data_IF_307682727740
#
_entry.id   IF_307682727740
#
_cell.length_a   1.000
_cell.length_b   1.000
_cell.length_c   1.000
_cell.angle_alpha   90.00
_cell.angle_beta   90.00
_cell.angle_gamma   90.00
#
_symmetry.space_group_name_H-M   'P 1'
#
loop_
_entity.id
_entity.type
_entity.pdbx_description
1 polymer ?
#
# COMPACT_ATOMS: atom_id res chain seq x y z
N UNK A 1 -4.86 5.78 -32.37
CA UNK A 1 -4.81 5.03 -31.91
C UNK A 1 -4.11 4.93 -30.89
N UNK A 2 -4.38 4.84 -29.37
CA UNK A 2 -3.44 4.91 -27.92
C UNK A 2 -2.44 4.21 -28.00
N UNK A 3 -1.10 4.15 -27.21
CA UNK A 3 0.32 3.65 -27.42
C UNK A 3 -0.20 2.19 -27.21
N UNK A 4 0.90 1.27 -27.06
CA UNK A 4 0.59 0.50 -26.41
C UNK A 4 1.35 0.44 -25.12
N UNK A 5 1.25 -0.19 -23.73
CA UNK A 5 1.48 -0.27 -22.60
C UNK A 5 2.31 -1.56 -22.68
N UNK A 6 3.29 -1.75 -22.09
CA UNK A 6 4.26 -2.83 -21.27
C UNK A 6 4.44 -2.64 -19.77
N UNK A 7 3.24 -3.07 -19.00
CA UNK A 7 3.82 -2.91 -17.67
C UNK A 7 4.75 -4.29 -17.02
N UNK A 8 5.75 -4.42 -16.14
CA UNK A 8 6.28 -5.15 -15.57
C UNK A 8 6.42 -4.96 -14.17
N UNK A 9 6.30 -6.59 -13.50
CA UNK A 9 6.52 -6.13 -12.32
C UNK A 9 7.36 -7.58 -11.58
N UNK A 10 8.12 -7.67 -10.33
CA UNK A 10 8.42 -8.43 -9.78
C UNK A 10 7.16 -9.10 -8.66
N UNK A 11 6.15 -9.50 -9.46
CA UNK A 11 4.79 -10.13 -8.36
C UNK A 11 4.15 -10.96 -9.43
N UNK A 12 4.16 -12.02 -9.07
CA UNK A 12 2.68 -13.45 -9.22
C UNK A 12 1.71 -12.56 -9.70
N UNK A 13 1.34 -11.24 -9.83
CA UNK A 13 -0.13 -10.46 -10.12
C UNK A 13 -1.31 -11.08 -9.55
N UNK A 14 -1.43 -11.79 -8.73
CA UNK A 14 -2.85 -11.88 -8.30
C UNK A 14 -3.21 -11.48 -7.59
N UNK A 15 -2.35 -11.20 -5.85
CA UNK A 15 -2.46 -10.06 -4.87
C UNK A 15 -2.20 -8.68 -5.07
N UNK A 16 -1.58 -8.38 -6.41
CA UNK A 16 -0.84 -6.85 -6.63
C UNK A 16 -1.97 -6.13 -7.00
N UNK A 17 -2.35 -5.43 -6.15
CA UNK A 17 -4.04 -5.13 -6.19
C UNK A 17 -3.56 -3.12 -7.24
N UNK A 18 -2.60 -2.70 -6.80
CA UNK A 18 -2.20 -1.59 -7.09
C UNK A 18 -1.95 -2.11 -8.62
N UNK A 19 -1.14 -2.71 -9.28
CA UNK A 19 -1.03 -2.73 -10.75
C UNK A 19 -2.03 -3.44 -11.66
N UNK A 20 -3.27 -4.56 -10.24
CA UNK A 20 -4.44 -4.19 -11.33
C UNK A 20 -5.27 -2.76 -11.19
N UNK A 21 -5.31 -2.26 -10.77
CA UNK A 21 -5.75 -1.06 -10.53
C UNK A 21 -5.03 0.22 -11.42
N UNK A 22 -4.24 0.34 -11.59
CA UNK A 22 -3.56 0.99 -12.76
C UNK A 22 -3.81 0.30 -14.05
N UNK A 23 -3.28 -1.31 -14.03
CA UNK A 23 -3.40 -1.41 -15.60
C UNK A 23 -5.01 -1.31 -16.26
N UNK A 24 -6.06 -1.87 -15.18
CA UNK A 24 -7.46 -1.36 -15.83
C UNK A 24 -7.99 -0.07 -15.81
N UNK A 25 -7.30 1.26 -15.23
CA UNK A 25 -7.33 2.45 -15.28
C UNK A 25 -7.19 3.29 -16.95
N UNK A 26 -6.07 2.18 -17.02
CA UNK A 26 -5.48 2.32 -18.50
C UNK A 26 -5.58 1.56 -19.71
N UNK A 27 -5.91 0.59 -19.38
CA UNK A 27 -7.10 -0.33 -20.30
C UNK A 27 -8.20 0.71 -20.35
N UNK A 28 -9.25 0.39 -19.55
CA UNK A 28 -10.68 1.26 -19.71
C UNK A 28 -10.33 2.73 -20.48
N UNK A 29 -9.27 3.38 -20.45
CA UNK A 29 -9.00 4.76 -21.01
C UNK A 29 -8.60 4.06 -22.38
N UNK A 30 -8.56 2.87 -23.18
CA UNK A 30 -8.53 3.02 -24.60
C UNK A 30 -6.88 2.90 -24.93
N UNK A 31 -5.68 2.32 -23.93
CA UNK A 31 -4.71 2.25 -24.20
C UNK A 31 -5.01 0.25 -24.38
N UNK A 32 -3.57 -0.36 -24.90
CA UNK A 32 -3.03 -1.59 -25.43
C UNK A 32 -2.42 -1.88 -24.64
N UNK A 33 -2.81 -2.78 -23.52
CA UNK A 33 -1.77 -3.23 -22.15
C UNK A 33 -1.65 -4.51 -22.09
N UNK A 34 -0.26 -4.78 -21.60
CA UNK A 34 0.31 -6.14 -21.52
C UNK A 34 0.91 -6.18 -20.27
N UNK A 35 0.64 -7.41 -19.55
CA UNK A 35 1.14 -7.73 -18.46
C UNK A 35 2.16 -8.30 -18.25
N UNK A 36 3.59 -8.17 -17.50
CA UNK A 36 4.18 -8.93 -17.48
C UNK A 36 5.17 -9.09 -15.87
N UNK A 37 4.63 -10.10 -15.04
CA UNK A 37 4.79 -10.89 -13.88
C UNK A 37 6.00 -11.73 -14.11
N UNK A 38 5.88 -12.65 -12.94
CA UNK A 38 6.66 -14.15 -12.83
C UNK A 38 5.23 -14.86 -12.09
N UNK A 39 5.88 -15.79 -12.02
CA UNK A 39 4.88 -17.40 -11.02
C UNK A 39 5.92 -17.65 -9.14
N UNK A 40 6.30 -17.06 -8.96
CA UNK A 40 7.06 -16.69 -7.82
C UNK A 40 5.80 -16.67 -6.65
N UNK A 41 6.41 -17.62 -5.92
CA UNK A 41 5.57 -17.97 -4.36
C UNK A 41 3.72 -17.87 -4.74
N UNK A 42 3.49 -18.83 -5.96
CA UNK A 42 2.01 -18.85 -6.30
C UNK A 42 1.95 -19.30 -7.77
N UNK A 43 0.94 -20.24 -8.40
CA UNK A 43 0.34 -20.21 -9.48
C UNK A 43 -1.35 -20.20 -9.87
N UNK A 44 -1.85 -19.42 -9.18
CA UNK A 44 -3.50 -18.76 -8.84
C UNK A 44 -3.20 -18.57 -9.98
N UNK A 45 -5.03 -19.01 -10.54
CA UNK A 45 -5.48 -18.52 -11.71
C UNK A 45 -5.94 -17.37 -11.09
N UNK A 46 -5.84 -16.30 -12.28
CA UNK A 46 -6.48 -14.96 -12.59
C UNK A 46 -7.21 -14.87 -13.79
N UNK A 47 -8.11 -13.64 -13.73
CA UNK A 47 -8.31 -13.38 -15.01
C UNK A 47 -8.51 -11.99 -14.98
N UNK A 48 -7.96 -11.13 -16.54
CA UNK A 48 -7.72 -9.95 -16.84
C UNK A 48 -7.95 -9.74 -17.92
N UNK A 49 -9.05 -8.47 -18.54
CA UNK A 49 -9.32 -8.07 -19.54
C UNK A 49 -8.07 -7.61 -20.83
N UNK A 50 -7.16 -7.80 -20.42
CA UNK A 50 -6.32 -7.07 -21.25
C UNK A 50 -4.69 -9.07 -20.84
N UNK A 51 -4.34 -8.92 -22.33
CA UNK A 51 -3.26 -9.82 -21.78
C UNK A 51 -1.88 -9.75 -21.01
N UNK A 52 -1.50 -10.92 -20.50
CA UNK A 52 -0.93 -11.05 -18.97
C UNK A 52 0.02 -12.13 -19.61
N UNK A 53 1.29 -12.58 -18.86
CA UNK A 53 2.01 -13.02 -19.15
C UNK A 53 3.26 -13.56 -17.27
N UNK A 54 2.91 -14.66 -17.34
CA UNK A 54 4.18 -14.92 -15.87
C UNK A 54 5.29 -15.48 -16.41
N UNK A 55 6.33 -15.23 -15.68
CA UNK A 55 7.62 -15.63 -16.09
C UNK A 55 7.71 -16.68 -15.15
N UNK A 56 8.20 -18.10 -16.01
CA UNK A 56 8.79 -18.79 -14.93
C UNK A 56 9.79 -18.71 -13.99
N UNK A 57 9.94 -19.05 -13.09
CA UNK A 57 11.39 -18.59 -12.39
C UNK A 57 11.53 -19.84 -11.53
N UNK A 58 12.80 -20.64 -11.68
CA UNK A 58 13.37 -21.80 -11.47
C UNK A 58 14.60 -21.61 -10.34
N UNK A 59 14.52 -20.04 -9.46
CA UNK A 59 15.28 -20.00 -8.78
C UNK A 59 14.95 -20.07 -7.46
N UNK A 60 15.41 -21.04 -6.37
CA UNK A 60 14.85 -21.25 -5.35
C UNK A 60 15.15 -20.13 -4.02
N UNK A 61 15.81 -18.99 -4.44
CA UNK A 61 16.39 -17.90 -3.86
C UNK A 61 16.11 -16.86 -4.44
N UNK A 62 15.17 -15.71 -2.86
CA UNK A 62 14.79 -14.41 -3.76
C UNK A 62 15.98 -13.66 -4.79
N UNK A 63 17.16 -13.54 -4.37
CA UNK A 63 18.37 -13.00 -4.83
C UNK A 63 18.29 -13.65 -6.06
N UNK A 64 18.08 -14.81 -6.40
CA UNK A 64 18.63 -15.46 -7.42
C UNK A 64 17.40 -15.27 -8.40
N UNK A 65 16.17 -15.58 -8.34
CA UNK A 65 14.83 -15.11 -8.60
C UNK A 65 14.81 -13.38 -9.37
N UNK A 66 15.63 -12.85 -8.84
CA UNK A 66 15.54 -10.90 -9.14
C UNK A 66 16.38 -11.01 -10.38
N UNK A 67 17.75 -11.50 -10.05
CA UNK A 67 18.44 -11.65 -11.40
C UNK A 67 17.94 -12.81 -12.21
N UNK A 68 16.99 -13.55 -11.96
CA UNK A 68 17.07 -14.60 -13.30
C UNK A 68 15.24 -13.92 -13.72
N UNK A 69 15.03 -13.01 -13.44
CA UNK A 69 13.48 -12.61 -13.81
C UNK A 69 14.33 -11.22 -14.69
N UNK A 70 14.81 -10.34 -13.86
CA UNK A 70 15.28 -9.28 -14.64
C UNK A 70 16.31 -9.35 -16.21
N UNK A 71 16.67 -10.64 -16.20
CA UNK A 71 17.58 -11.21 -17.68
C UNK A 71 16.23 -11.63 -18.62
N UNK A 72 14.92 -12.60 -17.90
CA UNK A 72 13.85 -13.02 -18.74
C UNK A 72 13.19 -11.85 -19.40
N UNK A 73 13.07 -10.99 -18.62
CA UNK A 73 12.42 -9.72 -18.37
C UNK A 73 12.77 -9.37 -19.72
N UNK A 74 14.07 -8.67 -19.52
CA UNK A 74 15.00 -7.97 -20.99
C UNK A 74 14.24 -8.40 -22.02
N UNK A 75 14.43 -10.50 -22.18
CA UNK A 75 14.23 -11.17 -23.45
C UNK A 75 12.72 -10.64 -23.94
N UNK A 76 11.93 -10.70 -22.87
CA UNK A 76 10.53 -10.36 -23.57
C UNK A 76 10.47 -8.96 -23.77
N UNK A 77 10.97 -8.30 -23.11
CA UNK A 77 10.84 -6.30 -23.64
C UNK A 77 11.35 -6.21 -24.90
N UNK A 78 12.31 -7.03 -25.24
CA UNK A 78 12.88 -6.98 -26.73
C UNK A 78 12.16 -7.34 -27.73
N UNK A 79 11.27 -8.59 -27.72
CA UNK A 79 10.85 -9.02 -28.60
C UNK A 79 9.26 -8.16 -28.54
N UNK A 80 8.94 -7.78 -27.68
CA UNK A 80 7.65 -7.63 -27.27
C UNK A 80 7.21 -5.48 -27.49
N UNK A 81 8.21 -4.61 -27.38
CA UNK A 81 8.32 -3.52 -27.38
C UNK A 81 8.67 -2.86 -28.91
N UNK A 82 8.29 -1.81 -29.23
CA UNK A 82 8.55 -1.27 -30.42
C UNK A 82 9.06 0.14 -30.14
N UNK A 83 8.66 0.90 -31.40
CA UNK A 83 8.64 2.60 -31.31
C UNK A 83 7.64 3.12 -30.76
N UNK A 84 6.15 2.60 -31.02
CA UNK A 84 5.03 3.04 -30.31
C UNK A 84 4.56 2.39 -29.03
N UNK A 85 5.72 1.90 -27.94
CA UNK A 85 5.46 1.05 -27.00
C UNK A 85 5.64 2.56 -25.71
N UNK A 86 5.13 2.60 -24.70
CA UNK A 86 5.09 2.92 -23.72
C UNK A 86 5.74 1.62 -22.31
N UNK A 87 6.87 2.00 -21.80
CA UNK A 87 7.34 0.78 -20.50
C UNK A 87 6.94 1.08 -19.58
N UNK A 88 6.31 0.27 -18.52
CA UNK A 88 5.56 0.72 -17.35
C UNK A 88 6.66 -0.46 -16.23
N UNK A 89 7.38 0.05 -15.63
CA UNK A 89 8.44 -0.35 -14.69
C UNK A 89 7.77 -0.32 -13.03
N UNK A 90 7.11 -1.26 -12.48
CA UNK A 90 6.70 -1.36 -11.09
C UNK A 90 7.96 -1.69 -10.32
N UNK A 91 8.56 -1.43 -9.46
CA UNK A 91 9.17 -0.84 -8.27
C UNK A 91 10.90 -1.36 -9.14
N UNK A 92 11.65 -1.10 -8.18
CA UNK A 92 13.18 -1.09 -8.73
C UNK A 92 13.87 -2.38 -9.13
N UNK A 93 13.20 -3.42 -8.99
CA UNK A 93 13.23 -4.99 -9.36
C UNK A 93 13.34 -5.38 -11.09
N UNK A 94 11.96 -4.30 -11.34
CA UNK A 94 11.75 -4.59 -12.77
C UNK A 94 12.33 -3.30 -13.35
N UNK A 95 13.37 -2.46 -12.76
CA UNK A 95 13.57 -1.15 -13.79
C UNK A 95 14.42 -1.42 -14.48
N UNK A 96 15.58 -2.08 -14.02
CA UNK A 96 17.02 -1.89 -14.86
C UNK A 96 16.54 -2.75 -16.71
N UNK A 97 16.13 -3.72 -16.45
CA UNK A 97 15.53 -4.36 -17.93
C UNK A 97 14.49 -3.35 -18.83
N UNK A 98 13.81 -2.61 -17.97
CA UNK A 98 12.41 -1.37 -18.81
C UNK A 98 13.77 -0.60 -19.07
N UNK A 99 14.82 0.26 -18.20
CA UNK A 99 15.81 1.40 -18.78
C UNK A 99 16.20 0.75 -19.83
N UNK A 100 16.91 -0.18 -19.88
CA UNK A 100 17.59 -0.72 -20.54
C UNK A 100 16.93 -0.61 -22.69
N UNK A 101 15.65 -0.90 -22.11
CA UNK A 101 15.12 -1.06 -23.75
C UNK A 101 14.54 -0.26 -23.97
N UNK A 102 14.52 0.76 -22.90
CA UNK A 102 13.92 2.24 -23.25
C UNK A 102 14.71 2.77 -23.45
N UNK A 103 15.53 2.88 -23.14
CA UNK A 103 17.33 3.61 -23.78
C UNK A 103 17.74 3.09 -25.13
N UNK A 104 17.40 1.68 -25.64
CA UNK A 104 17.86 1.49 -26.79
C UNK A 104 16.57 1.55 -27.52
N UNK A 105 15.77 1.81 -27.70
CA UNK A 105 14.68 2.11 -28.60
C UNK A 105 13.82 3.59 -28.76
N UNK A 106 14.55 4.47 -27.78
CA UNK A 106 14.48 5.87 -27.32
C UNK A 106 12.73 5.68 -27.10
N UNK A 107 12.03 5.23 -26.49
CA UNK A 107 10.61 5.03 -26.21
C UNK A 107 10.71 5.72 -24.72
N UNK A 108 9.25 6.32 -24.07
CA UNK A 108 9.27 6.88 -22.44
C UNK A 108 9.26 5.05 -21.85
N UNK A 109 9.80 5.93 -20.64
CA UNK A 109 9.67 4.72 -19.62
C UNK A 109 9.25 5.88 -18.40
N UNK A 110 7.87 4.98 -17.75
CA UNK A 110 6.68 4.98 -16.87
C UNK A 110 7.82 4.37 -15.37
N UNK A 111 8.33 4.79 -14.65
CA UNK A 111 8.91 4.05 -13.46
C UNK A 111 7.48 4.37 -12.13
N UNK A 112 7.20 3.39 -11.48
CA UNK A 112 6.46 3.51 -10.12
C UNK A 112 6.98 2.60 -9.29
N UNK A 113 7.23 3.67 -7.99
CA UNK A 113 7.77 3.24 -6.81
C UNK A 113 6.92 3.23 -5.63
N UNK A 114 6.71 2.07 -5.21
CA UNK A 114 5.39 1.57 -4.41
C UNK A 114 6.21 1.82 -3.16
N UNK A 115 7.25 1.73 -3.24
CA UNK A 115 7.72 2.19 -1.89
C UNK A 115 9.46 3.11 -1.41
N UNK A 116 10.27 3.18 -0.97
CA UNK A 116 11.85 3.13 -0.77
C UNK A 116 12.22 2.47 -0.58
N UNK A 117 12.49 1.40 -1.58
CA UNK A 117 13.00 0.06 -2.15
C UNK A 117 14.39 0.05 -1.15
N UNK A 118 15.04 0.98 -1.30
CA UNK A 118 16.50 0.68 -0.47
C UNK A 118 16.90 0.93 0.73
N UNK A 119 15.22 1.81 1.53
CA UNK A 119 14.90 2.25 2.77
C UNK A 119 14.13 0.74 3.49
N UNK A 120 13.84 0.10 2.74
CA UNK A 120 13.44 -1.28 3.60
C UNK A 120 13.53 -1.96 4.38
N UNK A 121 13.02 -1.86 5.62
CA UNK A 121 14.00 -2.51 6.81
C UNK A 121 14.10 -4.05 6.77
N UNK A 122 13.99 -4.88 5.52
CA UNK A 122 14.21 -6.35 5.24
C UNK A 122 15.49 -6.22 4.45
N UNK A 123 16.22 -5.13 3.64
CA UNK A 123 17.50 -5.19 2.84
C UNK A 123 18.27 -4.10 3.76
N UNK A 124 17.75 -3.21 5.34
CA UNK A 124 18.64 -2.53 5.20
C UNK A 124 19.96 -3.40 6.07
N UNK A 125 20.80 -3.05 5.68
CA UNK A 125 22.73 -3.25 6.45
C UNK A 125 22.79 -4.49 5.90
N UNK A 126 22.47 -5.46 4.76
CA UNK A 126 22.81 -6.01 3.93
C UNK A 126 23.82 -5.78 2.73
N UNK A 127 24.01 -6.61 2.13
CA UNK A 127 24.77 -6.38 0.25
C UNK A 127 24.35 -6.00 -0.33
N UNK A 128 22.91 -6.42 -0.27
CA UNK A 128 22.18 -6.38 -1.50
C UNK A 128 21.55 -5.57 -1.39
N UNK A 129 21.33 -4.10 -0.08
CA UNK A 129 21.14 -2.84 -0.51
C UNK A 129 21.91 -1.93 -0.93
N UNK A 130 23.12 -2.01 -0.76
CA UNK A 130 24.50 -1.47 -1.63
C UNK A 130 24.24 -1.53 -3.05
N UNK A 131 24.02 -3.30 -3.97
CA UNK A 131 23.81 -3.63 -5.07
C UNK A 131 22.52 -2.29 -5.26
N UNK A 132 21.40 -2.37 -5.03
CA UNK A 132 20.37 -1.75 -4.94
C UNK A 132 20.22 -0.14 -4.96
N UNK A 133 20.81 0.49 -4.32
CA UNK A 133 21.21 1.58 -4.00
C UNK A 133 22.29 2.35 -5.37
N UNK A 134 23.19 1.43 -5.83
CA UNK A 134 24.20 1.59 -6.64
C UNK A 134 22.73 2.11 -8.07
N UNK A 135 21.86 0.82 -8.60
CA UNK A 135 21.29 0.79 -9.33
C UNK A 135 20.04 2.03 -8.79
N UNK A 136 19.44 2.22 -8.33
CA UNK A 136 18.85 3.35 -7.94
C UNK A 136 19.64 5.04 -8.40
N UNK A 137 20.73 4.85 -7.70
CA UNK A 137 21.82 6.38 -8.23
C UNK A 137 21.83 6.40 -9.55
N UNK A 138 21.83 5.14 -10.59
CA UNK A 138 22.15 5.24 -11.34
C UNK A 138 21.28 5.67 -12.64
N UNK A 139 19.98 5.15 -12.26
CA UNK A 139 18.50 5.32 -13.01
C UNK A 139 17.93 6.21 -12.86
N UNK A 140 17.53 6.15 -11.47
CA UNK A 140 16.51 7.23 -10.86
C UNK A 140 16.63 8.55 -11.35
N UNK A 141 17.90 9.19 -11.39
CA UNK A 141 17.91 10.80 -11.41
C UNK A 141 17.70 10.87 -13.06
N UNK A 142 17.38 10.31 -14.08
CA UNK A 142 17.20 9.93 -15.81
C UNK A 142 15.75 9.68 -16.05
N UNK A 143 15.19 9.40 -15.32
CA UNK A 143 13.61 9.07 -15.04
C UNK A 143 12.83 10.09 -15.19
N UNK A 144 11.90 10.24 -16.56
CA UNK A 144 11.36 11.90 -16.58
C UNK A 144 9.91 11.39 -16.04
N UNK A 145 9.64 10.43 -16.06
CA UNK A 145 7.89 9.86 -15.78
C UNK A 145 8.09 9.37 -15.01
N UNK A 146 8.06 9.64 -13.69
CA UNK A 146 7.78 9.03 -12.48
C UNK A 146 6.70 9.41 -11.41
N UNK A 147 5.78 8.00 -10.88
CA UNK A 147 5.27 8.00 -9.55
C UNK A 147 5.43 7.08 -8.59
N UNK A 148 4.77 7.24 -7.25
CA UNK A 148 4.89 7.05 -6.16
C UNK A 148 3.75 6.99 -4.87
N UNK A 149 3.81 6.19 -4.06
CA UNK A 149 2.97 6.28 -3.20
C UNK A 149 2.11 7.03 -2.13
N UNK A 150 3.27 8.06 -1.95
CA UNK A 150 2.92 9.39 -0.64
C UNK A 150 3.63 10.39 -1.35
N UNK A 151 3.05 11.70 -0.48
CA UNK A 151 3.85 12.81 -0.36
C UNK A 151 5.12 12.70 0.30
N UNK A 152 5.11 12.42 1.33
CA UNK A 152 6.78 12.00 2.04
C UNK A 152 7.69 11.11 1.14
N UNK A 153 7.06 10.23 -0.28
CA UNK A 153 8.20 9.56 -1.34
C UNK A 153 8.09 10.18 -2.06
N UNK A 154 7.67 11.29 -2.44
CA UNK A 154 7.52 12.32 -3.69
C UNK A 154 8.73 12.80 -3.34
N UNK A 155 8.78 13.81 -2.79
CA UNK A 155 9.71 15.04 -1.66
C UNK A 155 11.09 14.10 -1.38
N UNK A 156 10.82 12.78 -0.57
CA UNK A 156 12.62 11.87 -0.85
C UNK A 156 13.44 11.83 -2.23
N UNK A 157 12.31 11.23 -2.91
CA UNK A 157 13.09 10.96 -4.22
C UNK A 157 13.52 12.89 -4.82
N UNK A 158 12.60 13.76 -4.32
CA UNK A 158 13.08 14.60 -5.04
C UNK A 158 14.40 15.54 -4.34
N UNK A 159 14.06 15.39 -3.74
CA UNK A 159 15.69 15.64 -2.10
C UNK A 159 16.49 15.26 -2.85
N UNK A 160 16.43 13.21 -2.56
CA UNK A 160 18.14 12.72 -2.75
C UNK A 160 18.02 12.54 -4.85
N UNK A 161 17.38 12.65 -5.62
CA UNK A 161 17.33 12.41 -6.87
C UNK A 161 17.12 13.57 -8.22
N UNK A 162 16.45 14.55 -7.05
CA UNK A 162 16.19 15.86 -8.19
C UNK A 162 15.26 15.67 -9.04
N UNK A 163 14.45 14.13 -9.20
CA UNK A 163 13.25 14.11 -9.78
C UNK A 163 12.02 14.60 -8.97
N UNK A 164 10.86 14.46 -9.77
CA UNK A 164 9.29 15.40 -9.57
C UNK A 164 8.47 14.12 -10.01
N UNK A 165 8.21 13.12 -9.08
CA UNK A 165 6.88 11.81 -9.22
C UNK A 165 5.72 12.23 -8.78
N UNK A 166 5.21 12.12 -9.15
CA UNK A 166 3.43 12.58 -9.00
C UNK A 166 2.91 11.51 -8.15
N UNK A 167 2.43 11.81 -7.32
CA UNK A 167 1.66 10.70 -6.01
C UNK A 167 0.37 10.39 -6.42
N UNK A 168 0.28 8.82 -6.35
CA UNK A 168 -0.66 8.08 -7.21
C UNK A 168 -0.97 7.13 -5.59
N UNK A 169 -1.66 7.24 -4.98
CA UNK A 169 -1.98 6.68 -4.02
C UNK A 169 -2.51 5.21 -4.09
N UNK A 170 -2.44 3.90 -3.30
CA UNK A 170 -2.87 2.83 -3.33
C UNK A 170 -3.85 2.81 -2.36
N UNK A 171 -5.27 3.20 -3.01
CA UNK A 171 -6.69 3.60 -2.27
C UNK A 171 -7.41 2.98 -2.37
N UNK A 172 -8.64 2.68 -2.07
CA UNK A 172 -9.99 2.26 -2.53
C UNK A 172 -10.61 3.11 -3.34
N UNK A 173 -11.89 2.59 -4.66
CA UNK A 173 -12.49 3.48 -4.73
C UNK A 173 -13.84 4.39 -3.64
N UNK A 174 -14.12 5.31 -4.13
CA UNK A 174 -15.12 5.86 -3.57
C UNK A 174 -16.51 5.26 -2.78
N UNK A 175 -16.65 4.90 -1.99
CA UNK A 175 -17.67 4.39 -1.40
C UNK A 175 -19.20 5.46 -0.95
N UNK A 176 -20.08 5.73 -2.39
CA UNK A 176 -20.72 6.61 -2.22
C UNK A 176 -22.02 6.34 -1.53
N UNK A 177 -22.59 5.49 -1.01
CA UNK A 177 -23.42 5.32 -0.03
C UNK A 177 -22.79 5.59 1.80
N UNK A 178 -23.36 6.30 2.13
CA UNK A 178 -22.56 6.54 3.31
C UNK A 178 -22.90 5.04 4.14
N UNK A 179 -22.46 4.45 4.87
CA UNK A 179 -22.42 3.45 5.80
C UNK A 179 -23.16 3.74 6.75
N UNK A 180 -24.62 2.93 7.22
CA UNK A 180 -24.81 3.07 8.40
C UNK A 180 -24.01 3.00 9.63
N UNK A 181 -24.54 3.77 10.71
CA UNK A 181 -23.65 3.82 11.81
C UNK A 181 -23.99 2.52 12.75
N UNK A 182 -23.00 1.71 13.18
CA UNK A 182 -23.85 0.51 14.25
C UNK A 182 -23.87 0.99 15.53
N UNK A 183 -25.49 0.80 16.07
CA UNK A 183 -24.62 1.22 17.83
C UNK A 183 -24.51 -0.16 18.49
N UNK A 184 -23.09 -0.41 19.11
CA UNK A 184 -22.56 -1.50 19.06
C UNK A 184 -22.10 -1.54 20.79
N UNK A 185 -22.80 -2.02 21.58
CA UNK A 185 -22.42 -2.14 22.86
C UNK A 185 -21.73 -3.79 23.18
N UNK A 186 -20.76 -4.38 23.08
CA UNK A 186 -19.37 -3.31 23.36
C UNK A 186 -19.56 -2.53 22.30
N UNK A 187 -18.29 -1.59 21.81
CA UNK A 187 -17.90 -0.80 21.08
C UNK A 187 -16.98 -1.45 20.55
N UNK A 188 -16.57 -1.35 19.39
CA UNK A 188 -15.72 -1.99 18.63
C UNK A 188 -14.37 -1.44 17.95
N UNK A 189 -13.09 -1.66 18.23
CA UNK A 189 -11.97 -1.34 18.13
C UNK A 189 -11.55 -2.47 17.05
N UNK A 190 -10.45 -1.60 15.48
CA UNK A 190 -10.38 -2.94 14.70
C UNK A 190 -9.27 -2.93 14.14
N UNK A 191 -8.53 -3.65 13.94
CA UNK A 191 -7.51 -3.45 13.10
C UNK A 191 -7.15 -4.37 11.93
N UNK A 192 -6.99 -3.78 10.81
CA UNK A 192 -7.03 -4.95 9.61
C UNK A 192 -5.74 -4.99 9.08
N UNK A 193 -5.16 -5.42 8.53
CA UNK A 193 -4.30 -6.00 7.43
C UNK A 193 -3.05 -7.08 7.96
N UNK A 194 -1.23 -7.44 7.40
CA UNK A 194 -1.08 -8.10 8.16
C UNK A 194 -0.85 -7.83 9.32
N UNK A 195 -0.89 -9.55 10.29
CA UNK A 195 -0.64 -9.63 11.44
C UNK A 195 1.08 -9.72 11.87
N UNK A 196 2.22 -8.39 11.66
CA UNK A 196 3.34 -8.76 11.68
C UNK A 196 4.28 -7.91 12.24
N UNK A 197 5.25 -7.90 13.26
CA UNK A 197 6.14 -7.45 13.78
C UNK A 197 5.36 -5.76 13.35
N UNK A 198 5.71 -4.61 14.22
CA UNK A 198 5.48 -3.19 13.72
C UNK A 198 4.58 -2.41 13.62
N UNK A 199 3.31 -3.21 13.86
CA UNK A 199 2.16 -2.65 13.44
C UNK A 199 1.45 -2.13 14.55
N UNK A 200 1.91 -1.92 15.71
CA UNK A 200 1.75 -1.77 16.73
C UNK A 200 0.24 -2.58 17.43
N UNK A 201 0.27 -3.52 16.93
CA UNK A 201 -1.26 -4.79 17.65
C UNK A 201 -1.02 -5.09 18.84
N UNK A 202 0.49 -5.31 19.28
CA UNK A 202 0.71 -5.58 21.00
C UNK A 202 0.64 -4.62 21.88
N UNK A 203 0.98 -3.51 21.43
CA UNK A 203 0.77 -2.00 22.24
C UNK A 203 -0.75 -1.79 22.03
N UNK A 204 -1.47 -1.81 21.53
CA UNK A 204 -3.31 -2.00 21.58
C UNK A 204 -3.80 -3.25 22.38
N UNK A 205 -3.16 -4.36 22.71
CA UNK A 205 -3.54 -5.65 23.39
C UNK A 205 -3.44 -4.96 24.70
N UNK A 206 -2.22 -4.70 24.90
CA UNK A 206 -1.85 -3.93 26.37
C UNK A 206 -2.96 -2.92 26.61
N UNK A 207 -2.89 -1.80 26.12
CA UNK A 207 -3.94 -0.76 26.27
C UNK A 207 -5.77 -1.38 26.59
N UNK A 208 -5.87 -2.41 25.81
CA UNK A 208 -7.31 -3.23 25.99
C UNK A 208 -7.71 -3.43 27.60
N UNK A 209 -6.57 -3.20 28.72
CA UNK A 209 -6.44 -3.48 30.04
C UNK A 209 -7.35 -2.21 30.71
N UNK A 210 -7.01 -0.71 29.99
CA UNK A 210 -8.00 0.66 30.44
C UNK A 210 -8.49 0.78 29.59
N UNK A 211 -9.58 0.33 28.76
CA UNK A 211 -10.34 0.36 27.63
C UNK A 211 -11.68 -0.30 28.46
N UNK A 212 -13.08 -0.10 28.82
CA UNK A 212 -13.69 -0.50 29.30
C UNK A 212 -14.85 -0.86 28.05
N UNK A 213 -15.74 -1.31 28.40
CA UNK A 213 -17.11 -1.49 27.03
C UNK A 213 -16.45 -1.81 25.92
N UNK A 214 -15.14 -1.92 25.70
CA UNK A 214 -15.05 -2.16 24.10
C UNK A 214 -14.34 -3.09 23.93
N UNK A 215 -14.64 -3.94 22.39
CA UNK A 215 -13.92 -5.28 22.23
C UNK A 215 -12.83 -4.93 21.15
N UNK A 216 -11.42 -5.45 20.65
CA UNK A 216 -10.62 -5.67 19.56
C UNK A 216 -10.36 -6.49 19.11
N UNK A 217 -11.17 -6.45 17.88
CA UNK A 217 -10.65 -7.54 16.43
C UNK A 217 -10.21 -7.00 15.68
N UNK A 218 -9.45 -8.24 14.96
CA UNK A 218 -8.02 -8.26 14.80
C UNK A 218 -8.55 -8.98 13.06
N UNK A 219 -8.53 -8.25 12.04
CA UNK A 219 -8.68 -9.31 10.78
C UNK A 219 -7.18 -9.08 10.34
N UNK A 220 -6.89 -10.39 9.93
CA UNK A 220 -5.60 -10.70 9.18
C UNK A 220 -4.70 -11.76 9.44
N UNK A 221 -3.66 -11.85 8.88
CA UNK A 221 -3.32 -13.16 9.40
C UNK A 221 -1.98 -12.90 9.28
N UNK A 222 -0.88 -13.39 9.92
CA UNK A 222 0.97 -13.29 9.74
C UNK A 222 1.98 -14.40 10.42
N UNK A 223 3.07 -14.19 10.51
CA UNK A 223 4.14 -14.61 11.48
C UNK A 223 3.55 -14.12 13.19
N UNK A 224 3.33 -12.98 13.17
CA UNK A 224 3.48 -12.50 14.76
C UNK A 224 1.58 -13.30 15.12
N UNK A 225 0.97 -13.92 14.70
CA UNK A 225 -0.65 -14.09 15.44
C UNK A 225 -0.03 -14.63 16.61
N UNK A 226 0.45 -16.01 16.53
CA UNK A 226 0.57 -16.92 17.89
C UNK A 226 1.21 -16.44 18.79
N UNK A 227 1.90 -15.31 18.76
CA UNK A 227 2.61 -14.44 19.68
C UNK A 227 1.66 -13.15 20.15
N UNK A 228 1.24 -12.53 19.56
CA UNK A 228 0.05 -11.73 20.26
C UNK A 228 -1.33 -12.62 20.60
N UNK A 229 -2.01 -13.82 20.39
CA UNK A 229 -2.49 -14.63 20.75
C UNK A 229 -2.10 -15.23 22.64
N UNK A 230 -1.02 -15.26 22.13
CA UNK A 230 -0.40 -15.85 23.49
C UNK A 230 -0.26 -14.08 24.41
N UNK A 231 0.28 -13.26 23.85
CA UNK A 231 -0.11 -12.04 24.81
C UNK A 231 -1.66 -11.41 25.14
N UNK A 232 -2.36 -11.98 24.69
CA UNK A 232 -3.85 -11.35 24.69
C UNK A 232 -4.13 -12.63 26.44
N UNK A 233 -3.22 -14.21 26.59
CA UNK A 233 -3.74 -15.00 27.02
C UNK A 233 -2.72 -14.51 28.48
N UNK A 234 -1.90 -14.17 28.25
CA UNK A 234 -1.39 -13.50 29.44
C UNK A 234 -1.67 -12.41 30.36
N UNK A 235 -1.96 -11.61 29.19
CA UNK A 235 -2.95 -10.23 29.79
C UNK A 235 -4.27 -10.72 30.59
N UNK A 236 -4.70 -11.66 29.91
CA UNK A 236 -6.24 -12.50 30.50
C UNK A 236 -7.35 -11.70 30.04
N UNK A 237 -6.85 -10.79 28.25
CA UNK A 237 -7.57 -10.20 27.69
C UNK A 237 -8.74 -11.30 26.62
N UNK A 238 -8.84 -12.40 26.63
CA UNK A 238 -9.57 -13.41 25.90
C UNK A 238 -10.79 -12.92 25.62
N UNK A 239 -11.59 -12.38 26.82
CA UNK A 239 -12.90 -11.84 26.45
C UNK A 239 -13.31 -10.46 25.99
N UNK A 240 -11.83 -10.11 25.32
CA UNK A 240 -12.15 -8.46 25.03
C UNK A 240 -11.45 -8.91 23.29
N UNK A 241 -10.51 -9.55 23.09
CA UNK A 241 -9.88 -9.62 21.79
C UNK A 241 -9.52 -10.52 21.01
N UNK A 242 -10.04 -10.75 19.91
CA UNK A 242 -10.83 -11.51 18.77
C UNK A 242 -9.98 -11.66 17.61
N UNK A 243 -9.29 -12.61 17.19
CA UNK A 243 -8.76 -12.65 15.56
C UNK A 243 -9.72 -13.23 14.86
N UNK A 244 -10.09 -12.58 13.93
CA UNK A 244 -11.05 -13.07 13.08
C UNK A 244 -10.39 -13.79 11.84
N UNK A 245 -9.10 -13.77 11.92
CA UNK A 245 -8.25 -14.46 10.72
C UNK A 245 -8.29 -13.52 9.27
N UNK A 246 -7.86 -14.41 8.06
CA UNK A 246 -7.77 -13.46 7.31
C UNK A 246 -9.20 -14.13 6.23
N UNK A 247 -9.30 -11.93 6.20
CA UNK A 247 -10.89 -12.23 5.33
C UNK A 247 -10.47 -11.90 3.85
N UNK A 248 -11.60 -12.66 2.82
CA UNK A 248 -11.90 -11.99 1.58
C UNK A 248 -11.81 -10.53 1.60
N UNK A 249 -11.62 -9.77 0.61
CA UNK A 249 -11.67 -7.97 0.72
C UNK A 249 -12.99 -7.62 0.58
N UNK A 250 -14.20 -8.04 0.17
CA UNK A 250 -15.56 -8.45 0.45
C UNK A 250 -16.27 -8.25 2.00
N UNK A 251 -15.58 -9.50 2.25
CA UNK A 251 -16.04 -9.74 3.98
C UNK A 251 -15.17 -8.72 4.86
N UNK A 252 -13.88 -8.44 4.33
CA UNK A 252 -13.36 -7.56 5.18
C UNK A 252 -13.97 -6.03 5.26
N UNK A 253 -14.56 -5.48 4.15
CA UNK A 253 -15.09 -4.12 4.09
C UNK A 253 -16.49 -4.10 4.94
N UNK A 254 -17.32 -5.16 4.81
CA UNK A 254 -18.29 -5.40 6.12
C UNK A 254 -17.48 -5.47 7.30
N UNK A 255 -16.80 -6.23 7.68
CA UNK A 255 -16.39 -5.88 9.13
C UNK A 255 -15.68 -4.79 9.51
N UNK A 256 -14.96 -3.97 8.63
CA UNK A 256 -14.84 -2.44 8.67
C UNK A 256 -15.95 -2.00 8.83
N UNK A 257 -16.71 -1.85 8.44
CA UNK A 257 -18.34 -0.79 8.49
C UNK A 257 -19.03 -0.74 9.71
N UNK A 258 -18.22 -1.77 10.13
CA UNK A 258 -19.07 -2.38 11.62
C UNK A 258 -17.99 -2.07 13.28
N UNK A 259 -17.23 -1.13 12.59
CA UNK A 259 -15.89 -0.70 13.66
C UNK A 259 -16.28 0.78 13.93
N UNK A 260 -16.26 0.74 15.24
CA UNK A 260 -16.36 1.95 16.22
C UNK A 260 -15.52 3.09 16.11
N UNK A 261 -14.40 2.34 15.58
CA UNK A 261 -12.89 3.18 15.50
C UNK A 261 -11.83 1.81 15.01
N UNK A 262 -11.03 2.33 14.03
CA UNK A 262 -10.24 1.64 13.66
C UNK A 262 -8.56 2.07 14.49
N UNK A 263 -7.52 1.61 13.93
CA UNK A 263 -6.27 2.56 14.59
C UNK A 263 -4.73 1.68 13.36
N UNK A 264 -3.99 3.25 13.13
CA UNK A 264 -2.50 2.25 12.17
C UNK A 264 -1.61 2.84 13.08
N UNK A 265 -1.11 2.50 13.85
CA UNK A 265 0.58 2.85 15.01
C UNK A 265 1.59 1.65 13.91
N UNK A 266 1.73 2.42 13.27
CA UNK A 266 3.36 1.34 12.72
C UNK A 266 4.50 2.01 13.71
N UNK A 267 5.41 1.09 13.48
CA UNK A 267 6.18 1.50 14.56
C UNK A 267 7.68 1.93 13.42
N UNK A 268 8.30 3.36 14.12
CA UNK A 268 9.50 3.53 12.62
C UNK A 268 10.66 2.67 12.84
N UNK A 269 10.52 2.03 11.95
CA UNK A 269 11.57 0.68 11.37
C UNK A 269 12.52 0.80 10.48
N UNK A 270 12.51 2.18 9.90
CA UNK A 270 13.28 2.35 8.88
C UNK A 270 12.34 3.89 7.56
N UNK A 271 13.20 4.59 7.20
CA UNK A 271 12.80 5.68 6.00
C UNK A 271 11.45 5.35 5.17
N UNK A 272 11.66 4.18 4.89
CA UNK A 272 10.27 3.48 4.19
C UNK A 272 8.72 3.67 5.03
N UNK A 273 8.60 2.59 6.33
CA UNK A 273 7.53 2.83 7.10
C UNK A 273 7.34 4.00 7.72
N UNK A 274 8.40 5.09 7.76
CA UNK A 274 8.01 6.09 8.78
C UNK A 274 7.23 7.21 7.63
N UNK A 275 7.72 6.91 6.27
CA UNK A 275 7.24 7.83 5.02
C UNK A 275 5.78 7.59 4.57
N UNK A 276 5.54 6.09 4.69
CA UNK A 276 4.64 5.44 4.09
C UNK A 276 2.74 6.17 4.86
N UNK A 277 1.98 5.33 3.60
CA UNK A 277 1.08 5.57 4.09
C UNK A 277 0.33 4.57 3.63
N UNK A 278 -0.14 3.69 5.07
CA UNK A 278 -0.82 2.39 5.06
C UNK A 278 -2.43 2.64 4.32
N UNK A 279 -2.40 1.61 3.95
CA UNK A 279 -3.74 1.35 2.43
C UNK A 279 -5.12 1.61 3.98
N UNK A 280 -4.99 0.52 4.96
CA UNK A 280 -5.81 0.74 5.70
C UNK A 280 -6.49 2.49 6.44
N UNK A 281 -5.62 3.05 6.40
CA UNK A 281 -6.40 4.19 6.85
C UNK A 281 -6.93 4.88 5.73
N UNK A 282 -7.21 4.44 4.35
CA UNK A 282 -7.88 5.03 3.49
C UNK A 282 -9.12 3.99 3.12
N UNK A 283 -8.67 3.02 3.99
CA UNK A 283 -10.20 1.99 4.01
C UNK A 283 -10.72 2.47 5.15
N UNK A 284 -10.29 2.29 6.57
CA UNK A 284 -11.13 3.58 7.42
C UNK A 284 -12.28 4.61 7.15
N UNK A 285 -11.37 5.30 6.45
CA UNK A 285 -12.08 6.91 5.64
C UNK A 285 -13.13 6.29 4.83
N UNK A 286 -12.45 5.49 3.92
CA UNK A 286 -13.65 5.01 2.95
C UNK A 286 -15.05 4.53 3.71
N UNK A 287 -14.68 3.88 5.01
CA UNK A 287 -15.92 3.41 5.84
C UNK A 287 -16.75 4.14 6.68
N UNK A 288 -16.03 5.60 7.16
CA UNK A 288 -16.46 6.81 7.44
C UNK A 288 -15.98 6.13 9.19
N UNK A 289 -15.03 5.23 9.06
CA UNK A 289 -14.70 4.82 10.66
C UNK A 289 -13.61 6.05 11.40
N UNK A 290 -13.47 6.62 12.41
CA UNK A 290 -12.30 7.62 12.78
C UNK A 290 -11.67 6.52 13.03
N UNK A 291 -10.32 6.98 13.30
CA UNK A 291 -9.43 6.08 13.58
C UNK A 291 -8.12 7.03 14.67
N UNK A 292 -7.28 6.08 15.39
CA UNK A 292 -5.85 5.99 16.53
C UNK A 292 -4.86 5.71 15.27
N UNK A 293 -3.96 7.11 15.06
CA UNK A 293 -3.07 7.11 14.42
C UNK A 293 -1.96 7.69 15.17
N UNK A 294 -0.44 7.16 14.71
CA UNK A 294 0.93 6.94 14.82
C UNK A 294 1.29 8.83 14.35
N UNK A 295 2.20 9.69 14.87
CA UNK A 295 2.42 11.11 14.47
C UNK A 295 3.47 10.82 13.44
N UNK A 296 3.12 9.99 12.16
CA UNK A 296 3.92 10.29 11.03
C UNK A 296 3.75 10.92 9.88
N UNK A 297 4.80 11.49 8.72
CA UNK A 297 3.91 12.06 7.77
C UNK A 297 2.74 12.22 7.52
N UNK A 298 2.89 11.30 6.81
CA UNK A 298 1.36 11.16 5.73
C UNK A 298 0.42 11.17 7.24
N UNK A 299 -0.11 10.46 8.02
CA UNK A 299 -0.88 10.58 9.11
C UNK A 299 -0.91 12.32 9.26
N UNK A 300 -0.05 12.57 10.19
CA UNK A 300 0.03 14.48 10.04
C UNK A 300 -0.60 15.26 9.22
N UNK A 301 -0.17 14.78 7.80
CA UNK A 301 -1.13 15.12 6.73
C UNK A 301 -2.57 15.48 6.32
N UNK A 302 -3.09 14.12 6.79
CA UNK A 302 -4.13 14.09 6.60
C UNK A 302 -5.12 14.90 8.18
N UNK A 303 -4.71 14.39 9.20
CA UNK A 303 -5.46 15.33 10.66
C UNK A 303 -5.07 16.45 10.14
N UNK A 304 -4.65 17.09 9.87
CA UNK A 304 -4.46 18.39 9.45
C UNK A 304 -5.24 19.02 8.56
N UNK A 305 -5.44 18.16 7.42
CA UNK A 305 -7.11 18.42 6.89
C UNK A 305 -8.44 18.02 7.12
N UNK A 306 -8.27 16.86 7.71
CA UNK A 306 -9.41 16.34 8.15
C UNK A 306 -9.35 15.76 9.87
N UNK A 307 -10.33 16.21 10.43
CA UNK A 307 -10.51 15.84 11.94
C UNK A 307 -11.27 14.03 11.96
N UNK A 308 -10.18 13.51 11.58
CA UNK A 308 -10.95 11.92 11.12
C UNK A 308 -10.51 10.92 12.39
N UNK A 309 -10.22 11.59 13.50
CA UNK A 309 -9.70 10.57 14.76
C UNK A 309 -8.75 11.68 15.54
N UNK A 310 -7.43 10.47 16.51
CA UNK A 310 -6.90 11.33 16.96
C UNK A 310 -5.49 10.81 16.91
N UNK A 311 -4.51 11.42 17.15
CA UNK A 311 -2.97 11.32 16.84
C UNK A 311 -1.92 10.91 18.56
N UNK A 312 -1.62 9.74 18.01
CA UNK A 312 -0.50 9.51 19.64
C UNK A 312 1.31 9.87 19.34
N UNK A 313 1.56 10.44 19.97
CA UNK A 313 3.41 10.37 19.83
C UNK A 313 4.29 9.60 20.10
N UNK A 314 3.76 8.28 20.82
CA UNK A 314 4.80 7.04 21.10
C UNK A 314 3.61 5.53 20.90
N UNK A 315 4.06 4.60 21.10
CA UNK A 315 3.89 3.89 21.50
C UNK A 315 3.42 3.08 23.44
N UNK A 316 3.34 4.07 23.43
CA UNK A 316 3.10 3.73 25.39
C UNK A 316 1.40 3.26 25.19
N UNK A 317 0.99 1.87 26.03
CA UNK A 317 -0.09 1.85 25.69
C UNK A 317 -1.44 2.80 26.81
N UNK A 318 -0.88 3.49 27.60
CA UNK A 318 -1.82 4.09 28.35
C UNK A 318 -1.99 5.44 27.42
N UNK A 319 -1.38 5.61 26.63
CA UNK A 319 -1.39 6.70 26.06
C UNK A 319 -2.11 6.40 24.46
N UNK A 320 -2.22 5.27 23.91
CA UNK A 320 -3.27 4.54 22.82
C UNK A 320 -4.48 4.66 23.71
N UNK A 321 -4.61 4.27 25.09
CA UNK A 321 -6.11 3.88 25.68
C UNK A 321 -6.53 4.86 25.71
N UNK A 322 -6.19 6.34 25.95
CA UNK A 322 -6.17 7.28 26.30
C UNK A 322 -7.42 8.37 24.88
N UNK A 323 -5.98 8.21 23.53
CA UNK A 323 -6.34 8.62 22.35
C UNK A 323 -7.89 7.55 22.18
N UNK A 324 -7.57 6.11 21.81
CA UNK A 324 -8.76 5.23 22.11
C UNK A 324 -10.27 5.47 22.39
N UNK A 325 -10.45 5.77 23.65
CA UNK A 325 -11.21 6.25 24.73
C UNK A 325 -12.20 7.81 24.48
N UNK A 326 -11.29 8.22 23.85
CA UNK A 326 -11.35 9.57 23.22
C UNK A 326 -12.00 9.45 22.55
N UNK A 327 -11.74 8.89 21.00
CA UNK A 327 -12.28 8.57 19.57
C UNK A 327 -13.85 8.15 20.06
N UNK A 328 -14.24 6.50 20.97
CA UNK A 328 -15.16 6.04 21.15
C UNK A 328 -15.97 6.92 22.36
N UNK A 329 -15.89 7.88 23.27
CA UNK A 329 -16.58 9.15 23.64
C UNK A 329 -16.88 9.59 22.53
N UNK A 330 -16.29 10.56 21.95
CA UNK A 330 -16.98 11.41 21.02
C UNK A 330 -18.03 10.25 20.13
N UNK A 331 -17.97 9.68 19.96
CA UNK A 331 -18.65 8.99 18.86
C UNK A 331 -18.21 9.35 17.41
N UNK A 332 -18.51 8.18 16.83
CA UNK A 332 -18.55 7.63 15.00
C UNK A 332 -19.07 9.18 14.70
N UNK A 333 -20.52 9.18 14.69
CA UNK A 333 -20.93 10.21 14.47
C UNK A 333 -20.56 11.54 14.31
N UNK A 334 -19.83 12.25 15.60
CA UNK A 334 -19.11 13.58 15.29
C UNK A 334 -18.26 13.58 14.59
N UNK A 335 -17.71 12.61 13.95
CA UNK A 335 -16.77 12.51 12.52
C UNK A 335 -16.91 12.43 11.26
N UNK A 336 -18.34 11.87 11.21
CA UNK A 336 -19.36 11.45 9.72
C UNK A 336 -18.76 12.96 8.87
N UNK A 337 -18.73 14.38 8.95
CA UNK A 337 -18.68 15.37 8.04
C UNK A 337 -17.52 15.18 7.33
N UNK A 338 -16.45 15.50 8.25
CA UNK A 338 -15.05 15.23 8.34
C UNK A 338 -14.71 13.90 7.30
N UNK A 339 -14.94 12.79 8.00
CA UNK A 339 -14.90 11.39 6.87
C UNK A 339 -15.16 11.50 5.81
N UNK A 340 -16.35 12.32 5.30
CA UNK A 340 -16.85 12.29 4.54
C UNK A 340 -15.84 13.29 3.13
N UNK A 341 -15.56 14.47 3.84
CA UNK A 341 -15.07 15.01 3.00
C UNK A 341 -13.24 14.09 2.67
N UNK A 342 -12.78 13.68 3.54
CA UNK A 342 -11.78 13.14 3.27
C UNK A 342 -11.96 11.80 2.42
N UNK A 343 -13.47 11.34 2.30
CA UNK A 343 -13.50 10.29 1.47
C UNK A 343 -13.43 10.35 -0.19
N UNK A 344 -14.01 11.22 0.00
CA UNK A 344 -13.50 12.09 -1.68
C UNK A 344 -12.52 12.60 -1.97
N UNK A 345 -11.67 12.89 -1.05
CA UNK A 345 -10.46 13.33 -1.61
C UNK A 345 -9.66 12.10 -1.83
N UNK A 346 -9.77 11.15 -1.10
CA UNK A 346 -8.90 9.54 -0.45
C UNK A 346 -9.62 8.38 -1.17
N UNK A 347 -9.86 8.60 -2.36
CA UNK A 347 -10.51 7.72 -3.49
C UNK A 347 -10.02 7.31 -4.94
N UNK A 348 -9.89 6.31 -5.59
CA UNK A 348 -8.96 5.82 -6.37
C UNK A 348 -9.53 6.69 -8.15
N UNK A 349 -10.55 7.08 -7.80
CA UNK A 349 -11.14 8.03 -8.80
C UNK A 349 -10.34 9.27 -8.89
N UNK A 350 -9.67 10.44 -7.81
CA UNK A 350 -8.63 10.93 -8.34
C UNK A 350 -7.95 10.51 -8.56
N UNK A 351 -7.11 9.43 -8.21
CA UNK A 351 -5.58 8.90 -8.73
C UNK A 351 -5.38 9.00 -10.25
N UNK A 352 -7.07 7.94 -10.87
CA UNK A 352 -6.87 7.45 -11.69
C UNK A 352 -6.36 8.56 -12.79
N UNK A 353 -6.99 10.05 -12.38
CA UNK A 353 -6.64 11.47 -13.33
C UNK A 353 -5.61 11.79 -13.44
N UNK A 354 -4.87 11.45 -12.34
CA UNK A 354 -3.57 11.51 -12.53
C UNK A 354 -2.55 10.50 -13.49
N UNK A 355 -2.71 9.31 -12.98
CA UNK A 355 -2.17 8.36 -13.95
C UNK A 355 -2.34 8.68 -15.50
N UNK A 356 -3.90 9.23 -15.69
CA UNK A 356 -3.84 9.20 -17.60
C UNK A 356 -2.86 10.61 -17.74
N UNK A 357 -2.93 11.55 -17.14
CA UNK A 357 -2.15 12.78 -16.93
C UNK A 357 -0.62 12.52 -17.46
N UNK A 358 -0.05 11.54 -16.66
CA UNK A 358 0.94 11.02 -16.62
C UNK A 358 1.23 10.18 -17.79
N UNK A 359 0.43 9.17 -18.23
CA UNK A 359 0.62 8.45 -19.50
C UNK A 359 0.41 9.51 -20.44
N UNK A 360 -0.41 9.82 -20.64
CA UNK A 360 -1.01 11.49 -22.11
C UNK A 360 0.68 12.04 -22.01
N UNK A 361 1.12 12.62 -21.23
CA UNK A 361 2.12 13.26 -21.37
C UNK A 361 3.94 12.19 -21.65
N UNK A 362 3.54 11.04 -21.70
CA UNK A 362 4.40 9.91 -21.74
C UNK A 362 4.10 9.92 -23.39
N UNK A 363 2.78 10.01 -23.68
CA UNK A 363 2.79 9.53 -25.26
C UNK A 363 3.09 10.28 -25.91
N UNK A 364 3.49 11.63 -25.70
CA UNK A 364 3.84 12.99 -26.68
C UNK A 364 5.62 12.60 -26.80
#
# INVERSE_FOLDING_TARGET
MKKKIITSAFSNLYTDQRIEKVCKTLFDSGYNIELIGNDWGGNEKMERPYPFERIKIKSKTLKTAYFEFNWKLYKELKKKADKNTILHANDIDALLPNYLISKKLNIPLVFDSHEIFTEMPAIQNKLSQKVWRVLEKSIVPKIKFMMTESESYAEWFKEKYKVNPIVVRNIPREIISTPEIPENNPKIILYQGAVNQSRGIDKVIVAMQSIENAVLKIAGDGPKKKEYEDLVAKEKLQHKVFFLGKLKPENLREVTKTADTGFSLEENNGVSYYYSLPNKVCDYIQSRVPLVMINFPEMLRIKKQFDIGEVVTDHDPEKIAAALNKVLERGRLNYKTELEKAAKVFCWENEETKILQLFEKASL
#
